data_IF_908329675073
#
_entry.id   IF_908329675073
#
_cell.length_a   1.000
_cell.length_b   1.000
_cell.length_c   1.000
_cell.angle_alpha   90.00
_cell.angle_beta   90.00
_cell.angle_gamma   90.00
#
_symmetry.space_group_name_H-M   'P 1'
#
loop_
_entity.id
_entity.type
_entity.pdbx_description
1 polymer ?
#
# COMPACT_ATOMS: atom_id res chain seq x y z
N UNK A 1 10.74 -3.10 20.62
CA UNK A 1 10.48 -2.10 20.83
C UNK A 1 11.18 -1.43 19.23
N UNK A 2 10.40 -1.55 18.58
CA UNK A 2 10.61 -0.69 17.00
C UNK A 2 9.77 0.36 16.78
N UNK A 3 10.16 1.29 16.22
CA UNK A 3 9.63 2.81 16.09
C UNK A 3 8.97 2.59 14.85
N UNK A 4 7.59 2.72 14.66
CA UNK A 4 7.16 2.78 13.40
C UNK A 4 7.05 4.34 12.51
N UNK A 5 7.25 4.52 11.52
CA UNK A 5 7.64 5.62 10.48
C UNK A 5 6.67 6.03 9.96
N UNK A 6 5.92 6.69 10.05
CA UNK A 6 4.72 7.53 9.92
C UNK A 6 4.73 8.01 8.41
N UNK A 7 5.93 8.52 8.04
CA UNK A 7 6.39 9.51 6.91
C UNK A 7 8.01 8.91 6.51
N UNK A 8 8.03 8.27 5.06
CA UNK A 8 8.73 8.20 3.84
C UNK A 8 8.82 9.15 2.56
N UNK A 9 9.76 10.04 2.52
CA UNK A 9 9.62 11.07 1.57
C UNK A 9 10.82 10.41 0.37
N UNK A 10 10.80 10.36 -0.61
CA UNK A 10 11.59 10.63 -1.93
C UNK A 10 11.84 11.69 -2.61
N UNK A 11 12.20 11.69 -3.67
CA UNK A 11 12.32 13.06 -4.83
C UNK A 11 11.21 13.31 -5.20
N UNK A 12 10.00 12.32 -5.67
CA UNK A 12 9.58 12.26 -6.74
C UNK A 12 7.97 12.16 -5.78
N UNK A 13 8.15 11.84 -4.53
CA UNK A 13 6.39 11.19 -3.82
C UNK A 13 6.52 11.00 -2.42
N UNK A 14 5.54 11.21 -1.73
CA UNK A 14 5.78 10.90 -0.70
C UNK A 14 4.66 9.35 0.34
N UNK A 15 5.39 8.49 0.92
CA UNK A 15 4.45 7.43 1.59
C UNK A 15 4.21 7.89 3.28
N UNK A 16 3.17 8.30 3.37
CA UNK A 16 2.44 8.26 4.79
C UNK A 16 1.59 7.55 5.62
N UNK A 17 0.96 7.18 6.63
CA UNK A 17 0.18 6.51 7.29
C UNK A 17 -1.06 7.05 6.62
N UNK A 18 -1.89 6.14 6.07
CA UNK A 18 -3.33 5.60 5.17
C UNK A 18 -4.14 6.38 6.51
N UNK A 19 -5.26 7.18 6.38
CA UNK A 19 -5.90 8.17 6.93
C UNK A 19 -7.09 7.65 6.30
N UNK A 20 -8.50 7.84 7.44
CA UNK A 20 -9.90 7.85 6.65
C UNK A 20 -10.20 9.62 6.01
N UNK A 21 -8.90 10.72 6.45
CA UNK A 21 -9.09 11.93 5.54
C UNK A 21 -8.55 11.70 4.17
N UNK A 22 -7.75 10.61 3.57
CA UNK A 22 -7.71 10.70 2.40
C UNK A 22 -8.70 10.07 1.39
N UNK A 23 -10.22 9.61 1.85
CA UNK A 23 -11.00 8.75 1.27
C UNK A 23 -10.94 9.42 -0.24
N UNK A 24 -11.63 10.76 -0.25
CA UNK A 24 -11.66 11.40 -2.07
C UNK A 24 -10.31 10.75 -2.71
N UNK A 25 -9.60 11.31 -2.31
CA UNK A 25 -8.37 10.77 -3.33
C UNK A 25 -7.96 9.45 -3.73
N UNK A 26 -8.20 8.58 -2.83
CA UNK A 26 -7.71 7.26 -2.40
C UNK A 26 -8.70 6.85 -3.34
N UNK A 27 -10.07 6.88 -3.49
CA UNK A 27 -11.22 6.37 -4.14
C UNK A 27 -11.01 6.55 -5.64
N UNK A 28 -10.58 7.38 -6.14
CA UNK A 28 -10.52 8.20 -7.26
C UNK A 28 -8.75 7.09 -7.85
N UNK A 29 -8.12 7.32 -7.01
CA UNK A 29 -6.67 6.28 -7.42
C UNK A 29 -7.32 4.95 -8.04
N UNK A 30 -8.03 4.87 -6.60
CA UNK A 30 -8.39 2.95 -7.08
C UNK A 30 -9.66 2.89 -8.18
N UNK A 31 -10.48 3.68 -8.01
CA UNK A 31 -10.97 3.61 -9.08
C UNK A 31 -10.71 3.48 -10.96
N UNK A 32 -9.88 4.71 -11.03
CA UNK A 32 -9.39 4.87 -12.30
C UNK A 32 -8.24 3.54 -12.12
N UNK A 33 -7.71 2.62 -11.33
CA UNK A 33 -7.31 1.46 -11.36
C UNK A 33 -7.82 0.23 -11.39
N UNK A 34 -8.63 0.29 -11.63
CA UNK A 34 -9.77 -1.23 -11.38
C UNK A 34 -8.99 -1.86 -12.19
N UNK A 35 -8.77 -1.49 -13.62
CA UNK A 35 -8.47 -3.00 -14.14
C UNK A 35 -7.18 -3.68 -13.75
N UNK A 36 -6.07 -2.75 -12.94
CA UNK A 36 -5.15 -3.75 -12.91
C UNK A 36 -4.56 -4.09 -11.49
N UNK A 37 -6.18 -3.54 -10.95
CA UNK A 37 -6.19 -3.83 -9.60
C UNK A 37 -6.94 -5.36 -8.96
N UNK A 38 -8.31 -5.51 -10.41
CA UNK A 38 -8.96 -6.82 -10.17
C UNK A 38 -7.72 -7.93 -10.09
N UNK A 39 -7.77 -9.14 -9.23
CA UNK A 39 -7.23 -10.16 -8.75
C UNK A 39 -5.60 -9.83 -8.73
N UNK A 40 -5.01 -8.54 -8.62
CA UNK A 40 -3.69 -7.96 -8.66
C UNK A 40 -2.60 -9.31 -7.75
N UNK A 41 -3.68 -8.85 -6.03
CA UNK A 41 -2.45 -9.70 -5.37
C UNK A 41 -3.05 -11.16 -5.41
N UNK A 42 -3.84 -11.81 -6.26
CA UNK A 42 -4.00 -13.37 -6.05
C UNK A 42 -4.75 -14.01 -5.49
N UNK A 43 -6.20 -13.06 -4.97
CA UNK A 43 -6.85 -13.62 -3.84
C UNK A 43 -8.07 -14.20 -4.80
N UNK A 44 -8.01 -13.99 -5.91
CA UNK A 44 -9.57 -14.34 -6.99
C UNK A 44 -10.43 -13.39 -6.66
N UNK A 45 -10.52 -11.95 -6.14
CA UNK A 45 -11.69 -11.36 -5.88
C UNK A 45 -11.83 -10.02 -6.27
N UNK A 46 -12.91 -10.17 -6.43
CA UNK A 46 -13.33 -8.68 -7.25
C UNK A 46 -13.31 -7.09 -7.46
N UNK A 47 -12.41 -7.09 -6.05
CA UNK A 47 -12.16 -5.62 -5.43
C UNK A 47 -10.94 -4.82 -6.64
N UNK A 48 -11.37 -3.63 -7.10
CA UNK A 48 -12.19 -2.61 -6.85
C UNK A 48 -13.30 -2.42 -7.28
N UNK A 49 -13.36 -3.33 -8.04
CA UNK A 49 -14.83 -3.69 -8.63
C UNK A 49 -16.46 -3.22 -8.26
N UNK A 50 -17.29 -2.25 -8.25
CA UNK A 50 -17.98 -1.70 -7.47
C UNK A 50 -18.18 -1.16 -6.32
N UNK A 51 -16.70 -0.66 -6.00
CA UNK A 51 -16.39 -0.31 -4.74
C UNK A 51 -17.23 0.69 -4.63
N UNK A 52 -17.82 1.32 -3.77
CA UNK A 52 -18.50 3.07 -3.16
C UNK A 52 -17.68 3.63 -2.66
N UNK A 53 -17.82 4.81 -2.80
CA UNK A 53 -16.63 5.79 -1.66
C UNK A 53 -17.16 5.50 -0.10
N UNK A 54 -18.49 5.09 0.38
CA UNK A 54 -18.57 4.67 1.33
C UNK A 54 -17.74 3.77 2.21
N UNK A 55 -17.83 2.63 1.37
CA UNK A 55 -16.93 1.46 1.38
C UNK A 55 -15.73 1.60 1.81
N UNK A 56 -15.10 2.71 0.70
CA UNK A 56 -13.94 2.88 0.63
C UNK A 56 -13.20 3.76 2.07
N UNK A 57 -14.51 4.40 2.40
CA UNK A 57 -14.48 4.97 3.86
C UNK A 57 -13.72 4.49 5.03
N UNK A 58 -15.05 3.08 4.88
CA UNK A 58 -14.80 2.13 6.38
C UNK A 58 -13.69 1.20 5.53
N UNK A 59 -13.12 1.06 4.67
CA UNK A 59 -11.70 0.52 4.54
C UNK A 59 -10.72 0.69 4.97
N UNK A 60 -10.69 2.27 4.69
CA UNK A 60 -9.87 3.55 5.27
C UNK A 60 -9.98 3.57 6.95
N UNK A 61 -11.25 3.50 7.48
CA UNK A 61 -11.14 3.43 9.16
C UNK A 61 -10.49 1.93 9.45
N UNK A 62 -10.77 1.12 8.83
CA UNK A 62 -10.09 -0.35 9.78
C UNK A 62 -8.63 -0.37 9.52
N UNK A 63 -7.66 -0.01 7.73
CA UNK A 63 -6.46 0.28 8.25
C UNK A 63 -5.63 1.24 8.96
N UNK A 64 -6.02 2.22 9.26
CA UNK A 64 -6.20 3.11 10.02
C UNK A 64 -5.85 2.74 11.51
N UNK A 65 -7.03 2.13 11.76
CA UNK A 65 -7.60 1.41 13.20
C UNK A 65 -6.04 0.39 13.71
N UNK A 66 -5.80 -0.62 11.92
CA UNK A 66 -5.22 -1.50 12.80
C UNK A 66 -3.39 -0.81 12.77
N UNK A 67 -3.40 0.57 11.78
CA UNK A 67 -1.92 0.87 12.18
C UNK A 67 -1.75 1.46 13.79
N UNK A 68 -2.73 1.86 14.16
CA UNK A 68 -2.40 2.57 15.10
C UNK A 68 -2.73 1.53 16.36
N UNK A 69 -2.97 0.42 16.22
CA UNK A 69 -3.13 -0.92 17.00
C UNK A 69 -1.66 -2.20 16.46
N UNK A 70 -1.21 -0.97 15.39
CA UNK A 70 0.46 -1.78 15.37
C UNK A 70 -0.02 -3.22 14.68
N UNK A 71 -1.22 -3.89 14.45
CA UNK A 71 -1.39 -4.93 13.44
C UNK A 71 -1.08 -5.03 12.34
N UNK A 72 -1.27 -4.19 11.31
CA UNK A 72 -0.70 -4.00 9.59
C UNK A 72 -0.56 -2.36 10.03
N UNK A 73 0.02 -2.14 8.74
CA UNK A 73 0.71 -1.01 8.14
C UNK A 73 0.41 -0.87 6.74
N UNK A 74 -0.73 0.58 6.71
CA UNK A 74 -1.13 0.96 5.08
C UNK A 74 -0.64 2.14 5.51
N UNK A 75 0.35 2.23 4.30
CA UNK A 75 0.50 3.87 3.78
C UNK A 75 0.13 4.19 2.12
N UNK A 76 -0.68 5.43 2.39
CA UNK A 76 -0.88 6.08 1.14
C UNK A 76 0.71 6.27 0.61
N UNK A 77 0.77 6.71 -1.17
CA UNK A 77 1.51 7.24 -1.45
C UNK A 77 1.23 8.54 -2.21
N UNK A 78 1.64 9.70 -2.19
CA UNK A 78 0.84 10.32 -2.59
C UNK A 78 1.68 11.67 -3.17
N UNK A 79 1.80 12.42 -4.20
CA UNK A 79 2.63 13.52 -5.07
C UNK A 79 2.89 14.07 -3.83
N UNK A 80 4.37 14.85 -3.97
CA UNK A 80 5.01 15.85 -3.12
C UNK A 80 4.13 16.73 -2.84
N UNK A 81 2.75 17.52 -3.77
CA UNK A 81 2.00 18.71 -3.19
C UNK A 81 1.11 18.07 -2.58
N UNK A 82 0.92 16.73 -1.99
CA UNK A 82 -0.30 16.06 -1.30
C UNK A 82 -1.93 15.98 -2.19
N UNK A 83 -1.26 16.57 -3.53
CA UNK A 83 -2.43 16.75 -4.34
C UNK A 83 -3.19 15.64 -4.61
N UNK A 84 -2.69 14.55 -5.08
CA UNK A 84 -2.96 13.08 -5.98
C UNK A 84 -2.37 11.70 -4.97
N UNK A 85 -3.14 11.15 -4.58
CA UNK A 85 -3.11 9.62 -3.81
C UNK A 85 -2.47 8.68 -5.40
N UNK A 86 -1.04 8.50 -5.85
CA UNK A 86 0.24 7.81 -6.56
C UNK A 86 -0.18 6.19 -6.53
N UNK A 87 -0.78 5.77 -5.18
CA UNK A 87 -0.71 4.03 -4.64
C UNK A 87 -0.63 4.06 -3.13
N UNK A 88 -0.82 2.94 -3.37
CA UNK A 88 -0.59 2.21 -1.96
C UNK A 88 -0.09 1.37 -1.55
N UNK A 89 0.39 0.94 -0.52
CA UNK A 89 1.73 -0.37 0.44
C UNK A 89 1.01 -0.59 1.50
N UNK A 90 0.67 -1.54 1.88
CA UNK A 90 0.41 -2.45 2.98
C UNK A 90 1.26 -3.84 3.33
N UNK A 91 1.79 -3.65 4.76
CA UNK A 91 2.53 -3.88 5.32
C UNK A 91 1.25 -5.21 6.55
N UNK A 92 1.07 -6.92 6.18
CA UNK A 92 0.17 -7.44 6.77
C UNK A 92 1.44 -8.64 7.51
N UNK A 93 0.79 -8.69 8.77
CA UNK A 93 1.38 -10.46 9.49
C UNK A 93 1.64 -11.45 8.06
N UNK A 94 2.69 -11.86 8.17
CA UNK A 94 1.97 -13.30 7.12
C UNK A 94 1.54 -14.58 7.47
N UNK A 95 0.99 -15.46 7.01
CA UNK A 95 -0.36 -16.45 7.50
C UNK A 95 1.01 -17.39 6.91
N UNK A 96 2.26 -17.49 6.26
CA UNK A 96 3.18 -18.70 6.05
C UNK A 96 4.15 -18.72 7.39
N UNK A 97 4.44 -19.26 7.98
CA UNK A 97 5.51 -19.08 9.05
C UNK A 97 6.72 -19.26 8.57
N UNK A 98 6.70 -18.86 6.77
CA UNK A 98 8.30 -18.93 6.31
C UNK A 98 8.71 -17.59 6.26
N UNK A 99 7.58 -16.77 6.58
CA UNK A 99 7.86 -15.13 6.25
C UNK A 99 7.26 -14.44 7.29
N UNK A 100 8.23 -13.44 8.11
CA UNK A 100 7.72 -12.27 8.78
C UNK A 100 6.49 -11.68 8.77
N UNK A 101 6.61 -10.78 7.38
CA UNK A 101 5.14 -10.27 6.78
C UNK A 101 5.12 -10.23 5.09
N UNK A 102 4.06 -10.18 5.03
CA UNK A 102 3.68 -9.85 3.18
C UNK A 102 3.36 -8.55 2.81
N UNK A 103 3.91 -8.20 1.99
CA UNK A 103 3.87 -7.05 1.53
C UNK A 103 3.11 -6.62 0.20
N UNK A 104 1.97 -5.57 0.05
CA UNK A 104 1.10 -5.54 -1.29
C UNK A 104 1.80 -3.79 -1.40
N UNK A 105 1.74 -3.75 -2.63
CA UNK A 105 1.51 -2.75 -2.98
C UNK A 105 1.21 -2.33 -4.63
N UNK A 106 0.78 -1.00 -5.02
CA UNK A 106 0.36 -0.95 -6.62
C UNK A 106 0.74 0.50 -6.59
N UNK A 107 0.93 1.30 -7.72
CA UNK A 107 1.39 2.26 -8.21
C UNK A 107 -0.37 2.67 -9.42
N UNK A 108 -0.62 4.12 -9.17
CA UNK A 108 -2.21 4.24 -10.01
C UNK A 108 -1.80 3.72 -11.68
N UNK A 109 -2.51 2.87 -11.87
CA UNK A 109 -2.70 2.94 -13.63
C UNK A 109 -1.80 2.51 -14.24
N UNK A 110 -1.10 1.38 -13.68
CA UNK A 110 0.51 0.87 -13.56
C UNK A 110 0.53 -0.51 -13.66
N UNK A 111 1.18 -1.42 -14.69
CA UNK A 111 1.18 -2.48 -13.94
C UNK A 111 2.18 -3.18 -13.28
N UNK A 112 2.48 -4.11 -12.83
CA UNK A 112 3.76 -4.73 -12.46
C UNK A 112 4.49 -4.98 -12.86
N UNK A 113 6.30 -4.37 -13.14
CA UNK A 113 6.75 -4.34 -13.80
C UNK A 113 6.88 -2.85 -14.66
N UNK A 114 6.25 -2.60 -14.46
CA UNK A 114 6.50 -0.89 -15.42
C UNK A 114 7.47 -0.26 -14.90
N UNK A 115 7.86 1.22 -15.28
CA UNK A 115 9.04 1.59 -14.99
C UNK A 115 8.80 2.38 -13.35
N UNK A 116 7.63 2.89 -13.41
CA UNK A 116 7.00 3.59 -12.03
C UNK A 116 6.98 2.63 -11.06
N UNK A 117 6.39 1.45 -11.23
CA UNK A 117 5.98 0.25 -10.53
C UNK A 117 7.43 -0.17 -9.74
N UNK A 118 8.39 -0.20 -11.03
CA UNK A 118 9.52 -1.13 -10.30
C UNK A 118 10.32 0.43 -9.37
N UNK A 119 10.10 1.41 -9.88
CA UNK A 119 10.98 2.29 -8.78
C UNK A 119 10.20 2.53 -7.34
N UNK A 120 8.95 2.29 -7.66
CA UNK A 120 8.37 2.31 -6.14
C UNK A 120 8.67 1.00 -5.45
N UNK A 121 8.57 -0.33 -5.91
CA UNK A 121 9.08 -1.58 -5.51
C UNK A 121 10.59 -0.99 -4.77
N UNK A 122 11.33 -0.54 -5.67
CA UNK A 122 13.02 -0.85 -5.22
C UNK A 122 12.97 -0.02 -3.87
N UNK A 123 12.17 1.31 -4.31
CA UNK A 123 12.30 2.36 -2.95
C UNK A 123 11.67 1.37 -1.64
N UNK A 124 10.72 0.76 -1.54
CA UNK A 124 9.99 0.11 -0.56
C UNK A 124 10.85 -1.09 0.05
N UNK A 125 11.11 -1.57 -1.23
CA UNK A 125 12.11 -3.08 -0.77
C UNK A 125 12.96 -2.61 0.37
N UNK A 126 14.35 -1.68 -0.49
CA UNK A 126 15.34 -1.09 0.08
C UNK A 126 14.83 -0.51 1.86
N UNK A 127 13.85 0.71 1.58
CA UNK A 127 13.14 1.17 3.22
C UNK A 127 13.06 -0.39 4.04
N UNK A 128 12.11 -1.25 3.56
CA UNK A 128 12.07 -2.39 4.21
C UNK A 128 13.34 -3.09 4.75
N UNK A 129 14.16 -3.33 4.02
CA UNK A 129 15.57 -4.12 4.65
C UNK A 129 16.44 -2.88 5.46
N UNK A 130 16.50 -1.78 5.13
CA UNK A 130 17.29 -0.89 6.41
C UNK A 130 16.51 -0.71 7.26
N UNK A 131 15.01 -0.42 7.58
CA UNK A 131 14.72 0.25 8.70
C UNK A 131 13.59 -0.56 9.74
N UNK A 132 13.25 -1.68 8.91
CA UNK A 132 11.90 -2.99 9.42
C UNK A 132 12.88 -4.16 9.70
N UNK A 133 11.95 -4.65 11.10
CA UNK A 133 12.85 -6.01 11.97
C UNK A 133 12.77 -6.62 11.18
N UNK A 134 12.23 -6.95 10.02
CA UNK A 134 12.01 -8.38 9.60
C UNK A 134 12.94 -9.03 8.82
N UNK A 135 13.08 -10.24 9.27
CA UNK A 135 14.05 -11.19 8.55
C UNK A 135 13.94 -11.89 7.11
N UNK A 136 12.20 -11.95 6.32
CA UNK A 136 12.12 -12.40 5.59
C UNK A 136 10.88 -12.21 5.04
N UNK A 137 10.58 -11.02 4.17
CA UNK A 137 9.16 -10.44 3.37
C UNK A 137 9.02 -11.22 2.26
N UNK A 138 7.76 -11.66 2.28
CA UNK A 138 6.98 -11.85 1.38
C UNK A 138 6.53 -10.82 0.38
N UNK A 139 6.85 -10.62 -1.03
CA UNK A 139 6.22 -9.42 -1.69
C UNK A 139 5.40 -10.14 -2.70
N UNK A 140 4.01 -9.75 -2.55
CA UNK A 140 2.48 -10.20 -2.90
C UNK A 140 2.98 -9.69 -4.78
N UNK A 141 2.78 -10.96 -5.81
CA UNK A 141 2.84 -10.83 -6.58
C UNK A 141 3.95 -10.58 -7.53
N UNK A 142 5.15 -10.99 -6.73
CA UNK A 142 6.46 -10.61 -7.36
C UNK A 142 7.92 -11.86 -6.84
N UNK A 143 8.42 -11.64 -7.40
CA UNK A 143 9.48 -12.65 -7.45
C UNK A 143 10.64 -11.94 -6.26
#
# INVERSE_FOLDING_TARGET
NFEVQEILETEHYRLRMLTIHDVLKDYLAVISSTKQLINRFGDGGTWPKGLTIEQNLIDLGWHQKEFENRTSFAYTIVSLDDSEVLGCFYIYPSKSKEYCADIFLWYKECHIGEPKDEELFDHIRRWIDKDWPFKKVHYAGRK
#
